data_IF_395615691443
#
_entry.id   IF_395615691443
#
_cell.length_a   1.000
_cell.length_b   1.000
_cell.length_c   1.000
_cell.angle_alpha   90.00
_cell.angle_beta   90.00
_cell.angle_gamma   90.00
#
_symmetry.space_group_name_H-M   'P 1'
#
loop_
_entity.id
_entity.type
_entity.pdbx_description
1 polymer ?
#
# COMPACT_ATOMS: atom_id res chain seq x y z
N UNK A 1 -10.10 -5.09 -13.98
CA UNK A 1 -9.69 -4.88 -12.39
C UNK A 1 -7.98 -4.62 -12.78
N UNK A 2 -7.25 -3.62 -12.42
CA UNK A 2 -5.81 -4.00 -12.16
C UNK A 2 -5.08 -4.34 -10.69
N UNK A 3 -4.31 -5.87 -10.84
CA UNK A 3 -3.82 -5.34 -9.66
C UNK A 3 -2.46 -5.87 -9.33
N UNK A 4 -1.98 -5.15 -8.41
CA UNK A 4 -0.69 -4.61 -8.60
C UNK A 4 0.30 -5.24 -6.71
N UNK A 5 1.19 -5.68 -7.18
CA UNK A 5 2.03 -6.21 -5.89
C UNK A 5 3.08 -5.41 -5.57
N UNK A 6 3.50 -4.54 -4.41
CA UNK A 6 4.36 -4.22 -3.94
C UNK A 6 5.23 -4.35 -3.08
N UNK A 7 6.37 -4.70 -3.32
CA UNK A 7 7.30 -5.25 -2.45
C UNK A 7 8.20 -4.45 -1.67
N UNK A 8 8.14 -4.12 -0.59
CA UNK A 8 9.11 -2.94 -0.15
C UNK A 8 10.21 -3.27 0.94
N UNK A 9 11.59 -3.29 0.78
CA UNK A 9 12.33 -3.25 2.12
C UNK A 9 12.89 -2.04 3.30
N UNK A 10 12.18 -2.39 4.59
CA UNK A 10 12.16 -1.10 5.03
C UNK A 10 13.51 -1.12 6.03
N UNK A 11 13.85 0.24 6.46
CA UNK A 11 15.20 0.33 7.72
C UNK A 11 14.80 -0.37 8.85
N UNK A 12 15.57 -0.93 9.11
CA UNK A 12 14.97 -1.86 10.39
C UNK A 12 14.52 -0.80 11.54
N UNK A 13 15.21 0.74 11.60
CA UNK A 13 15.07 1.36 12.38
C UNK A 13 13.87 1.97 12.56
N UNK A 14 13.18 2.27 11.18
CA UNK A 14 12.26 2.78 10.56
C UNK A 14 11.14 2.03 10.63
N UNK A 15 10.84 1.10 11.08
CA UNK A 15 9.73 0.28 10.66
C UNK A 15 8.36 0.29 11.85
N UNK A 16 8.82 0.78 12.81
CA UNK A 16 7.67 1.23 14.17
C UNK A 16 6.99 2.27 13.37
N UNK A 17 7.66 3.68 12.65
CA UNK A 17 7.37 4.51 12.43
C UNK A 17 6.40 4.65 11.29
N UNK A 18 6.96 3.91 10.23
CA UNK A 18 6.08 3.35 9.18
C UNK A 18 4.79 2.43 9.63
N UNK A 19 4.71 1.78 10.60
CA UNK A 19 3.13 1.29 11.12
C UNK A 19 2.65 2.05 11.17
N UNK A 20 3.30 2.85 12.53
CA UNK A 20 2.59 3.94 13.23
C UNK A 20 1.57 4.88 11.87
N UNK A 21 2.75 5.61 10.99
CA UNK A 21 2.03 6.17 9.76
C UNK A 21 1.23 5.82 8.78
N UNK A 22 1.22 3.93 8.96
CA UNK A 22 0.36 3.28 8.12
C UNK A 22 -0.94 2.87 8.53
N UNK A 23 -0.85 3.23 9.98
CA UNK A 23 -2.13 2.74 10.81
C UNK A 23 -2.80 3.99 10.46
N UNK A 24 -2.51 5.14 10.75
CA UNK A 24 -2.80 6.92 9.98
C UNK A 24 -3.66 7.01 8.74
N UNK A 25 -2.96 6.91 7.87
CA UNK A 25 -3.24 6.44 6.68
C UNK A 25 -4.13 5.73 6.36
N UNK A 26 -4.43 4.61 6.83
CA UNK A 26 -5.44 3.63 6.78
C UNK A 26 -6.51 4.01 7.40
N UNK A 27 -6.77 5.07 8.16
CA UNK A 27 -7.81 5.47 9.19
C UNK A 27 -8.41 6.74 8.41
N UNK A 28 -7.47 7.33 7.39
CA UNK A 28 -7.81 8.50 6.82
C UNK A 28 -8.61 7.92 5.24
N UNK A 29 -8.22 6.94 4.46
CA UNK A 29 -8.94 6.22 3.86
C UNK A 29 -9.63 5.54 4.08
N UNK A 30 -10.56 4.69 5.41
CA UNK A 30 -11.55 4.56 5.56
C UNK A 30 -12.67 5.61 6.18
N UNK A 31 -12.20 6.53 6.32
CA UNK A 31 -12.78 8.09 6.87
C UNK A 31 -13.37 8.28 5.19
N UNK A 32 -12.73 8.69 4.11
CA UNK A 32 -13.23 9.47 3.07
C UNK A 32 -13.52 8.09 2.28
N UNK A 33 -13.71 6.68 2.35
CA UNK A 33 -14.32 5.91 1.34
C UNK A 33 -14.16 6.04 -0.13
N UNK A 34 -13.03 6.01 -0.70
CA UNK A 34 -12.48 5.64 -2.12
C UNK A 34 -13.43 4.53 -2.68
N UNK A 35 -14.51 4.83 -3.51
CA UNK A 35 -14.78 3.84 -4.26
C UNK A 35 -13.06 3.46 -5.52
N UNK A 36 -13.61 2.22 -5.83
CA UNK A 36 -13.23 1.68 -7.11
C UNK A 36 -11.43 1.48 -6.72
N UNK A 37 -11.31 0.92 -5.46
CA UNK A 37 -9.62 0.76 -5.17
C UNK A 37 -10.01 -0.53 -4.17
N UNK A 38 -9.03 -1.30 -4.04
CA UNK A 38 -9.11 -2.29 -2.90
C UNK A 38 -6.94 -2.27 -2.14
N UNK A 39 -6.92 -2.40 -1.14
CA UNK A 39 -5.76 -2.21 -0.65
C UNK A 39 -5.60 -2.64 0.44
N UNK A 40 -4.16 -3.19 0.46
CA UNK A 40 -4.14 -4.20 1.81
C UNK A 40 -2.56 -3.88 2.13
N UNK A 41 -2.12 -3.61 3.11
CA UNK A 41 -0.48 -4.04 3.14
C UNK A 41 0.32 -5.02 4.60
N UNK A 42 0.73 -5.81 4.30
CA UNK A 42 1.31 -6.96 5.35
C UNK A 42 2.52 -6.57 5.23
N UNK A 43 2.96 -7.11 6.46
CA UNK A 43 4.27 -7.63 6.79
C UNK A 43 4.86 -9.13 6.77
N UNK A 44 6.02 -9.08 6.08
CA UNK A 44 6.68 -10.51 5.65
C UNK A 44 7.43 -10.91 7.39
N UNK A 45 7.54 -11.75 7.75
CA UNK A 45 8.07 -12.80 9.04
C UNK A 45 9.60 -11.78 9.38
N UNK A 46 10.19 -11.25 8.16
CA UNK A 46 11.37 -10.50 8.66
C UNK A 46 11.11 -9.49 9.44
N UNK A 47 10.19 -8.92 9.70
CA UNK A 47 9.59 -7.95 10.38
C UNK A 47 10.24 -6.16 9.40
N UNK A 48 11.01 -6.41 8.59
CA UNK A 48 10.95 -5.51 7.95
C UNK A 48 10.76 -5.47 6.34
N UNK A 49 10.33 -6.15 5.82
CA UNK A 49 9.50 -6.17 4.22
C UNK A 49 7.76 -6.47 4.27
N UNK A 50 7.73 -5.98 3.28
CA UNK A 50 6.19 -4.92 3.07
C UNK A 50 5.83 -5.58 1.97
N UNK A 51 4.88 -6.13 1.71
CA UNK A 51 3.82 -6.59 0.96
C UNK A 51 2.49 -5.27 0.46
N UNK A 52 2.68 -4.90 -0.35
CA UNK A 52 1.38 -3.87 -0.86
C UNK A 52 0.13 -5.09 -1.49
N UNK A 53 -0.96 -4.94 -1.59
CA UNK A 53 -1.92 -5.47 -2.86
C UNK A 53 -2.95 -4.17 -3.03
N UNK A 54 -2.50 -3.96 -4.32
CA UNK A 54 -3.15 -2.59 -4.73
C UNK A 54 -4.18 -3.16 -5.57
N UNK A 55 -5.78 -3.35 -5.98
CA UNK A 55 -6.63 -3.27 -6.82
C UNK A 55 -7.46 -2.00 -7.53
N UNK A 56 -7.41 -1.80 -8.71
CA UNK A 56 -8.23 -0.75 -9.00
C UNK A 56 -9.19 -1.39 -10.24
N UNK A 57 -10.26 -0.55 -10.26
CA UNK A 57 -11.38 -1.06 -11.01
C UNK A 57 -10.92 0.24 -12.70
N UNK A 58 -10.01 0.97 -12.42
CA UNK A 58 -9.71 1.81 -13.72
C UNK A 58 -8.35 1.95 -13.47
N UNK A 59 -7.37 1.01 -14.46
CA UNK A 59 -5.85 1.33 -14.14
C UNK A 59 -5.65 2.47 -14.01
N UNK A 60 -5.93 3.45 -14.56
CA UNK A 60 -5.74 5.03 -14.92
C UNK A 60 -5.92 5.62 -14.27
N UNK A 61 -7.05 5.58 -12.92
CA UNK A 61 -7.23 6.45 -11.83
C UNK A 61 -7.07 5.77 -10.67
N UNK A 62 -6.16 5.80 -9.96
CA UNK A 62 -5.95 5.78 -8.59
C UNK A 62 -6.55 6.20 -7.21
N UNK A 63 -7.97 5.83 -6.78
CA UNK A 63 -8.80 6.94 -6.48
C UNK A 63 -8.20 7.34 -4.82
N UNK A 64 -6.65 6.55 -4.18
CA UNK A 64 -6.44 7.01 -3.20
C UNK A 64 -5.51 8.29 -3.26
N UNK A 65 -4.72 8.15 -4.69
CA UNK A 65 -4.57 10.09 -4.51
C UNK A 65 -5.33 11.29 -4.47
N UNK A 66 -6.89 11.43 -4.01
CA UNK A 66 -7.56 12.34 -3.60
C UNK A 66 -7.70 11.87 -1.82
N UNK A 67 -6.62 11.06 -1.51
CA UNK A 67 -7.10 11.08 0.05
C UNK A 67 -5.51 11.82 0.65
N UNK A 68 -5.51 13.27 1.53
CA UNK A 68 -4.08 13.49 1.44
C UNK A 68 -3.43 12.56 2.56
N UNK A 69 -3.81 11.90 3.71
CA UNK A 69 -3.12 11.03 4.02
C UNK A 69 -2.45 9.51 3.31
N UNK A 70 -3.01 9.83 2.16
CA UNK A 70 -1.99 8.44 1.32
C UNK A 70 -0.91 9.12 0.76
N UNK A 71 -1.36 10.38 0.36
CA UNK A 71 -0.34 11.42 -0.20
C UNK A 71 1.12 11.07 1.06
N UNK A 72 0.54 11.99 2.38
CA UNK A 72 1.69 12.45 2.74
C UNK A 72 2.27 10.67 3.74
N UNK A 73 1.95 9.63 3.23
CA UNK A 73 2.95 8.75 3.52
C UNK A 73 3.11 8.16 2.67
N UNK A 74 2.51 8.09 1.67
CA UNK A 74 3.71 8.37 0.14
C UNK A 74 5.33 8.58 0.48
N UNK A 75 4.81 10.09 0.39
CA UNK A 75 6.22 11.43 0.58
C UNK A 75 7.11 11.03 1.53
N UNK A 76 6.64 10.41 2.83
CA UNK A 76 7.34 9.81 4.02
C UNK A 76 8.21 8.14 3.98
N UNK A 77 6.90 7.66 3.06
CA UNK A 77 7.65 6.39 3.00
C UNK A 77 9.09 6.13 2.06
N UNK A 78 9.54 7.76 0.98
CA UNK A 78 10.79 7.57 0.31
C UNK A 78 11.93 7.76 1.26
N UNK A 79 11.85 8.02 2.73
CA UNK A 79 12.56 8.48 3.91
C UNK A 79 13.23 6.95 4.18
N UNK A 80 12.00 6.05 4.34
CA UNK A 80 11.94 5.04 5.28
C UNK A 80 12.82 3.73 4.39
N UNK A 81 12.71 3.67 3.14
CA UNK A 81 12.79 2.40 2.12
C UNK A 81 14.17 2.32 2.23
N UNK A 82 14.94 0.90 2.41
CA UNK A 82 16.19 0.61 2.17
C UNK A 82 16.80 0.09 1.06
N UNK A 83 15.79 -0.45 0.02
CA UNK A 83 16.15 -0.62 -1.40
C UNK A 83 14.66 0.16 -1.92
N UNK A 84 15.16 0.20 -3.38
CA UNK A 84 14.12 0.47 -4.21
C UNK A 84 12.78 -0.46 -4.29
N UNK A 85 11.70 -0.35 -4.21
CA UNK A 85 10.59 -1.26 -4.05
C UNK A 85 10.52 -1.82 -5.39
N UNK A 86 10.09 -2.92 -5.29
CA UNK A 86 9.57 -3.96 -6.53
C UNK A 86 8.28 -3.87 -7.43
N UNK A 87 7.53 -3.97 -8.00
CA UNK A 87 6.32 -3.49 -8.36
C UNK A 87 6.15 -4.54 -9.51
N UNK A 88 5.02 -5.77 -9.11
CA UNK A 88 4.57 -6.43 -10.15
C UNK A 88 3.49 -6.01 -10.45
N UNK A 89 2.96 -6.48 -11.63
CA UNK A 89 1.80 -6.52 -12.03
C UNK A 89 1.08 -8.15 -11.94
N UNK A 90 -0.26 -7.99 -10.90
CA UNK A 90 -0.31 -9.95 -11.13
C UNK A 90 -2.20 -9.65 -11.70
N UNK A 91 -1.76 -10.75 -12.42
CA UNK A 91 -3.79 -11.73 -12.89
C UNK A 91 -4.06 -12.10 -11.68
N UNK A 92 -5.41 -11.66 -11.57
CA UNK A 92 -6.15 -12.37 -10.19
C UNK A 92 -6.63 -13.93 -11.60
N UNK A 93 -6.57 -14.99 -10.55
CA UNK A 93 -7.02 -16.57 -11.22
C UNK A 93 -8.05 -16.42 -10.76
N UNK A 94 -8.74 -16.16 -9.35
CA UNK A 94 -9.86 -16.57 -8.60
C UNK A 94 -9.86 -15.99 -7.05
N UNK A 95 -10.87 -14.91 -6.84
CA UNK A 95 -10.54 -14.21 -5.67
C UNK A 95 -12.11 -14.38 -4.70
N UNK A 96 -12.01 -14.77 -3.58
CA UNK A 96 -12.84 -14.75 -2.84
C UNK A 96 -13.21 -13.37 -2.00
N UNK A 97 -13.77 -12.55 -1.95
CA UNK A 97 -14.28 -10.95 -1.35
C UNK A 97 -12.96 -10.07 -1.00
N UNK A 98 -11.98 -10.60 -1.85
CA UNK A 98 -10.45 -9.67 -1.83
C UNK A 98 -10.46 -8.98 -3.37
N UNK A 99 -10.88 -9.06 -4.07
CA UNK A 99 -10.92 -8.44 -5.31
C UNK A 99 -12.48 -8.19 -5.87
#
# INVERSE_FOLDING_TARGET
>A
MSVRMVRAKIKADKAAELEKAAKEMFTAIEAAQPQGVRYASCKLPDGVTYVILLGLDDDENNPLFSVPGFRDFQENLRTWIAEPPVVEELTPVGSYRLF
#
